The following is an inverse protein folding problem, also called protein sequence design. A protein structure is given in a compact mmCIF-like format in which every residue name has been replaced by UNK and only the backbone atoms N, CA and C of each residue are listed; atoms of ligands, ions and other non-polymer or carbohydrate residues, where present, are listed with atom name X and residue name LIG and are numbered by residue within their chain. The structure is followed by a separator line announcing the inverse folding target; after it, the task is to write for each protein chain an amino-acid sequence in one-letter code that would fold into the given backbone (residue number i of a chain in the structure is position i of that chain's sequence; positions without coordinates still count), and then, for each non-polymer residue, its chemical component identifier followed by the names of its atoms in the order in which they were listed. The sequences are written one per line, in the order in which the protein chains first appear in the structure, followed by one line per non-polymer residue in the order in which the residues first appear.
data_IF_965841374074
#
_entry.id   IF_965841374074
#
_cell.length_a   1.000
_cell.length_b   1.000
_cell.length_c   1.000
_cell.angle_alpha   90.00
_cell.angle_beta   90.00
_cell.angle_gamma   90.00
#
_symmetry.space_group_name_H-M   'P 1'
#
loop_
_entity.id
_entity.type
_entity.pdbx_description
1 polymer ?
#
# COMPACT_ATOMS: atom_id res chain seq x y z
N UNK A 1 6.28 3.76 -0.91
CA UNK A 1 5.96 5.16 -1.42
C UNK A 1 7.76 6.09 -1.36
N UNK A 2 8.80 5.29 -1.30
CA UNK A 2 10.18 6.21 -1.03
C UNK A 2 10.80 6.18 -2.56
N UNK A 3 10.14 6.05 -3.25
CA UNK A 3 10.80 6.30 -5.16
C UNK A 3 9.57 7.72 -5.52
N UNK A 4 8.20 7.40 -5.38
CA UNK A 4 7.61 8.62 -5.95
C UNK A 4 7.64 9.75 -4.81
N UNK A 5 8.25 9.45 -3.73
CA UNK A 5 7.99 10.69 -2.38
C UNK A 5 9.81 11.54 -3.18
N UNK A 6 10.30 10.78 -3.05
CA UNK A 6 11.73 11.54 -4.15
C UNK A 6 11.21 12.11 -5.35
N UNK A 7 10.79 11.44 -6.05
CA UNK A 7 10.65 12.07 -7.54
C UNK A 7 9.90 13.32 -7.44
N UNK A 8 8.81 13.21 -6.76
CA UNK A 8 8.23 14.02 -6.42
C UNK A 8 8.87 15.50 -5.43
N UNK A 9 9.62 15.11 -4.72
CA UNK A 9 10.76 15.89 -3.71
C UNK A 9 11.56 16.57 -4.94
N UNK A 10 11.66 15.85 -5.57
CA UNK A 10 13.01 16.45 -6.91
C UNK A 10 12.63 17.53 -7.77
N UNK A 11 11.28 17.36 -8.60
CA UNK A 11 10.10 17.69 -9.20
C UNK A 11 9.61 19.29 -8.69
N UNK A 12 9.77 19.37 -7.20
CA UNK A 12 9.20 20.69 -6.65
C UNK A 12 10.57 21.30 -6.45
N UNK A 13 11.62 20.82 -5.71
CA UNK A 13 12.36 21.65 -6.47
C UNK A 13 13.05 21.89 -7.64
N UNK A 14 12.87 21.45 -8.65
CA UNK A 14 13.42 21.55 -10.17
C UNK A 14 12.34 22.93 -10.43
N UNK A 15 10.82 22.70 -9.81
CA UNK A 15 9.77 23.93 -10.10
C UNK A 15 9.99 25.03 -9.29
N UNK A 16 10.87 24.92 -8.18
CA UNK A 16 11.22 26.14 -7.42
C UNK A 16 12.58 26.45 -7.80
N UNK A 17 13.27 25.95 -8.49
CA UNK A 17 14.83 26.46 -9.56
C UNK A 17 13.99 27.49 -11.02
N UNK A 18 13.61 26.77 -11.26
CA UNK A 18 12.61 27.50 -12.72
C UNK A 18 12.00 28.86 -12.09
N UNK A 19 11.48 28.58 -11.34
CA UNK A 19 10.32 29.51 -10.72
C UNK A 19 10.90 30.85 -9.84
N UNK A 20 12.09 30.39 -9.98
CA UNK A 20 12.90 31.79 -8.36
C UNK A 20 13.00 32.83 -9.33
N UNK A 21 12.62 33.42 -10.38
CA UNK A 21 13.17 34.57 -11.25
C UNK A 21 11.94 34.96 -11.77
N UNK A 22 10.72 34.51 -11.34
CA UNK A 22 8.81 34.78 -11.97
C UNK A 22 9.02 36.02 -11.32
N UNK A 23 7.77 36.58 -11.74
CA UNK A 23 7.15 37.89 -10.86
C UNK A 23 6.24 36.93 -9.98
N UNK A 24 6.40 37.48 -8.44
CA UNK A 24 5.34 37.11 -7.34
C UNK A 24 3.84 36.51 -8.02
N UNK A 25 3.24 37.31 -8.41
CA UNK A 25 2.27 37.03 -8.72
C UNK A 25 1.97 35.90 -9.50
N UNK A 26 2.99 35.13 -10.48
CA UNK A 26 2.82 33.80 -11.45
C UNK A 26 3.41 32.73 -10.56
N UNK A 27 4.49 32.86 -9.72
CA UNK A 27 4.40 32.27 -8.42
C UNK A 27 3.55 31.92 -7.40
N UNK A 28 2.72 32.68 -6.84
CA UNK A 28 1.53 32.22 -6.01
C UNK A 28 0.17 31.49 -7.25
N UNK A 29 0.33 31.65 -8.04
CA UNK A 29 -0.38 31.11 -9.47
C UNK A 29 0.13 29.65 -9.01
N UNK A 30 1.45 29.22 -9.15
CA UNK A 30 2.31 28.12 -9.31
C UNK A 30 1.51 27.42 -8.41
N UNK A 31 2.04 27.96 -7.38
CA UNK A 31 1.77 27.08 -5.57
C UNK A 31 0.42 27.07 -5.52
N UNK A 32 -0.68 27.78 -5.86
CA UNK A 32 -1.79 27.70 -5.60
C UNK A 32 -2.25 26.27 -6.56
N UNK A 33 -1.95 26.56 -7.72
CA UNK A 33 -2.15 25.05 -8.33
C UNK A 33 -1.70 23.62 -7.63
N UNK A 34 -0.58 23.86 -7.08
CA UNK A 34 0.15 22.11 -7.00
C UNK A 34 -0.05 22.24 -5.21
N UNK A 35 -0.90 23.33 -4.49
CA UNK A 35 -1.16 23.30 -3.24
C UNK A 35 0.06 23.66 -2.08
N UNK A 36 1.20 23.45 -2.34
CA UNK A 36 2.56 24.01 -1.65
C UNK A 36 2.51 25.31 -1.31
N UNK A 37 2.64 24.89 0.52
CA UNK A 37 2.40 26.47 1.16
C UNK A 37 3.72 27.38 1.73
N UNK A 38 4.72 26.60 1.53
CA UNK A 38 6.12 26.94 1.44
C UNK A 38 6.98 27.32 0.50
N UNK A 39 8.02 28.16 0.46
CA UNK A 39 9.31 28.23 -0.47
C UNK A 39 10.04 26.97 0.53
N UNK A 40 10.66 25.83 -0.37
CA UNK A 40 11.52 25.27 -0.30
C UNK A 40 12.96 26.02 -0.64
N UNK A 41 13.86 26.20 0.20
CA UNK A 41 15.45 26.83 0.06
C UNK A 41 16.35 25.40 -1.03
N UNK A 42 16.82 25.79 -2.23
CA UNK A 42 17.58 25.09 -3.07
C UNK A 42 18.77 24.28 -2.46
N UNK A 43 18.78 24.05 -1.22
CA UNK A 43 19.69 23.45 -0.85
C UNK A 43 20.17 21.32 -1.26
N UNK A 44 21.19 20.98 -1.40
CA UNK A 44 21.28 19.39 -1.38
C UNK A 44 21.79 19.21 0.04
N UNK A 45 21.60 18.02 0.50
CA UNK A 45 21.02 16.98 0.03
C UNK A 45 18.97 16.70 0.05
N UNK A 46 18.26 15.92 -0.19
CA UNK A 46 16.88 16.01 -0.09
C UNK A 46 16.55 15.82 1.34
N UNK A 47 16.08 17.13 2.41
CA UNK A 47 15.55 16.44 3.57
C UNK A 47 14.46 15.91 4.04
N UNK A 48 14.59 15.17 4.87
CA UNK A 48 13.06 14.54 5.73
C UNK A 48 11.80 15.59 5.51
N UNK A 49 11.73 16.71 5.64
CA UNK A 49 10.69 17.94 5.39
C UNK A 49 10.65 17.85 4.09
N UNK A 50 10.95 17.87 3.01
CA UNK A 50 10.75 17.99 1.89
C UNK A 50 9.99 16.32 0.95
N UNK A 51 10.54 15.27 1.82
CA UNK A 51 9.87 14.59 1.36
C UNK A 51 8.43 13.59 2.43
N UNK A 52 8.36 14.81 3.25
CA UNK A 52 6.82 14.45 3.80
C UNK A 52 6.04 15.55 3.42
N UNK A 53 6.67 16.96 2.63
CA UNK A 53 5.32 17.74 2.48
C UNK A 53 5.41 16.98 0.73
N UNK A 54 6.18 16.86 -0.01
CA UNK A 54 6.17 15.32 -1.10
C UNK A 54 4.88 14.79 -1.15
N UNK A 55 5.18 13.69 0.19
CA UNK A 55 3.92 12.89 0.84
C UNK A 55 2.69 13.69 0.71
N UNK A 56 2.38 14.59 1.58
CA UNK A 56 1.35 15.53 1.91
C UNK A 56 0.93 16.13 0.39
N UNK A 57 1.27 16.42 -0.85
CA UNK A 57 0.98 17.16 -1.91
C UNK A 57 0.51 15.90 -2.63
N UNK A 58 1.23 14.91 -2.47
CA UNK A 58 0.52 13.26 -3.42
C UNK A 58 -0.69 13.03 -3.06
N UNK A 59 -0.75 13.01 -1.54
CA UNK A 59 -2.06 12.58 -0.69
C UNK A 59 -3.60 13.60 -1.44
N UNK A 60 -3.40 15.10 -1.28
CA UNK A 60 -3.72 16.17 -1.45
C UNK A 60 -4.10 16.08 -2.82
N UNK A 61 -3.48 15.90 -3.94
CA UNK A 61 -3.69 15.58 -5.44
C UNK A 61 -4.11 14.34 -5.45
N UNK A 62 -4.20 13.51 -4.76
CA UNK A 62 -5.25 12.22 -4.86
C UNK A 62 -6.57 12.27 -4.22
N UNK A 63 -6.63 13.23 -3.39
CA UNK A 63 -8.16 13.35 -2.65
C UNK A 63 -8.48 14.14 -3.52
N UNK A 64 -7.96 15.54 -3.99
CA UNK A 64 -8.96 16.31 -5.14
C UNK A 64 -9.10 15.43 -6.04
N UNK A 65 -8.75 14.96 -6.73
CA UNK A 65 -9.07 13.78 -8.08
C UNK A 65 -10.29 13.02 -7.36
N UNK A 66 -10.36 12.54 -6.57
CA UNK A 66 -11.56 11.33 -6.16
C UNK A 66 -12.02 12.06 -4.90
N UNK A 67 -12.60 13.36 -4.87
CA UNK A 67 -13.49 14.17 -4.02
C UNK A 67 -15.07 13.69 -4.04
N UNK A 68 -15.38 13.23 -5.32
CA UNK A 68 -16.42 12.96 -5.35
C UNK A 68 -16.74 11.22 -4.71
N UNK A 69 -15.64 10.23 -4.65
CA UNK A 69 -15.87 9.15 -3.68
C UNK A 69 -15.47 9.88 -2.33
N UNK A 70 -14.73 10.92 -1.86
CA UNK A 70 -15.01 11.09 -0.36
C UNK A 70 -16.10 11.39 0.12
N UNK A 71 -16.40 12.51 -0.40
CA UNK A 71 -17.80 12.49 -0.52
C UNK A 71 -19.49 11.64 -0.39
N UNK A 72 -19.31 10.78 -1.56
CA UNK A 72 -20.13 9.73 -1.16
C UNK A 72 -19.73 8.80 0.25
N UNK A 73 -18.77 8.56 0.53
CA UNK A 73 -18.46 8.11 1.86
C UNK A 73 -18.31 8.56 3.23
N UNK A 74 -18.39 9.82 3.24
CA UNK A 74 -19.28 10.93 3.76
C UNK A 74 -20.42 10.71 4.36
N UNK A 75 -20.64 10.67 2.99
CA UNK A 75 -22.84 10.66 3.54
C UNK A 75 -23.11 8.98 4.11
N UNK A 76 -22.32 7.93 3.93
CA UNK A 76 -22.34 6.74 4.41
C UNK A 76 -22.19 6.41 6.05
N UNK A 77 -21.57 7.59 6.71
CA UNK A 77 -21.55 7.68 8.02
C UNK A 77 -20.24 7.01 8.58
N UNK A 78 -19.58 7.13 7.26
CA UNK A 78 -17.70 7.55 7.56
C UNK A 78 -17.68 8.50 8.06
N UNK A 79 -17.34 9.07 9.09
CA UNK A 79 -16.70 10.13 9.79
C UNK A 79 -15.21 10.80 9.31
N UNK A 80 -15.40 11.01 8.18
CA UNK A 80 -14.33 11.55 7.46
C UNK A 80 -14.46 13.12 7.37
N UNK A 81 -13.47 13.68 8.12
CA UNK A 81 -13.26 14.93 8.38
C UNK A 81 -12.15 15.58 7.93
N UNK A 82 -11.84 16.29 7.59
CA UNK A 82 -10.18 17.10 6.64
C UNK A 82 -9.58 17.74 8.17
N UNK A 83 -8.42 17.08 7.46
CA UNK A 83 -7.07 17.60 9.16
C UNK A 83 -7.28 19.18 8.71
N UNK A 84 -6.32 19.90 9.52
CA UNK A 84 -5.41 20.95 9.83
C UNK A 84 -4.62 21.37 8.40
N UNK A 85 -4.07 19.98 7.50
CA UNK A 85 -3.35 20.35 6.32
C UNK A 85 -4.63 20.56 5.15
N UNK A 86 -5.88 20.50 5.81
CA UNK A 86 -6.81 20.45 4.27
C UNK A 86 -7.20 18.26 3.95
N UNK A 87 -6.51 17.06 4.63
CA UNK A 87 -6.41 16.24 4.10
C UNK A 87 -7.43 15.02 4.59
N UNK A 88 -8.28 14.68 4.19
CA UNK A 88 -9.18 14.40 4.35
C UNK A 88 -9.14 12.49 5.27
N UNK A 89 -9.36 13.05 6.41
CA UNK A 89 -9.14 12.12 7.38
C UNK A 89 -10.36 10.75 8.05
N UNK A 90 -9.77 9.78 8.09
CA UNK A 90 -11.44 8.83 8.92
C UNK A 90 -11.04 8.67 10.42
N UNK A 91 -12.31 9.14 11.07
CA UNK A 91 -11.96 9.27 13.23
C UNK A 91 -13.22 7.49 13.34
N UNK A 92 -12.61 6.89 13.97
CA UNK A 92 -12.77 5.51 14.69
C UNK A 92 -13.60 5.85 15.94
N UNK A 93 -13.99 4.80 16.60
CA UNK A 93 -14.39 4.73 18.27
C UNK A 93 -12.99 4.17 18.67
N UNK A 94 -11.76 4.10 18.03
CA UNK A 94 -10.59 3.67 18.08
C UNK A 94 -10.05 5.44 19.51
N UNK A 95 -10.61 6.62 19.34
CA UNK A 95 -10.01 7.78 19.79
C UNK A 95 -9.51 7.82 21.38
N UNK A 96 -10.17 6.61 22.07
CA UNK A 96 -9.21 6.39 23.58
C UNK A 96 -8.46 4.78 23.74
N UNK A 97 -7.60 5.19 22.28
CA UNK A 97 -7.01 3.56 22.47
C UNK A 97 -5.55 4.16 22.88
N UNK A 98 -4.72 3.21 23.03
CA UNK A 98 -3.41 3.65 23.25
C UNK A 98 -2.26 3.41 22.04
N UNK A 99 -2.57 4.07 20.59
CA UNK A 99 -2.57 3.47 19.38
C UNK A 99 -2.03 4.66 19.09
N UNK A 100 -0.71 5.09 18.07
CA UNK A 100 -0.11 6.21 17.71
C UNK A 100 -1.01 7.14 17.15
N UNK A 101 -1.14 8.59 17.02
CA UNK A 101 -2.15 9.47 15.90
C UNK A 101 -2.63 8.95 14.70
N UNK A 102 -1.48 9.07 14.25
CA UNK A 102 -1.55 8.34 12.65
C UNK A 102 -2.51 7.16 12.40
N UNK A 103 -2.57 6.37 13.50
CA UNK A 103 -3.33 4.92 13.49
C UNK A 103 -4.70 5.68 14.17
N UNK A 104 -5.36 6.28 15.12
CA UNK A 104 -6.18 7.08 15.63
C UNK A 104 -7.07 7.97 14.19
N UNK A 105 -6.57 8.69 13.38
CA UNK A 105 -6.83 9.32 12.68
C UNK A 105 -6.52 8.86 11.27
N UNK A 106 -6.24 7.90 10.50
CA UNK A 106 -6.09 7.43 9.25
C UNK A 106 -6.27 8.15 8.21
N UNK A 107 -5.27 8.21 7.11
CA UNK A 107 -5.75 9.04 5.84
C UNK A 107 -6.43 8.08 5.12
N UNK A 108 -7.64 9.12 4.76
CA UNK A 108 -8.31 8.21 3.66
C UNK A 108 -7.81 8.49 2.31
N UNK A 109 -7.93 6.93 1.73
CA UNK A 109 -7.44 7.04 0.55
C UNK A 109 -8.09 6.16 -0.47
N UNK A 110 -8.91 6.49 -1.87
CA UNK A 110 -9.52 6.16 -2.93
C UNK A 110 -9.31 4.94 -2.73
N UNK A 111 -10.88 3.45 -2.89
CA UNK A 111 -10.39 2.08 -3.28
C UNK A 111 -10.00 2.03 -5.01
N UNK A 112 -9.04 1.08 -5.14
CA UNK A 112 -9.32 0.50 -7.00
C UNK A 112 -8.14 1.26 -7.39
N UNK A 113 -7.04 2.40 -7.04
CA UNK A 113 -6.04 3.45 -7.85
C UNK A 113 -5.25 2.84 -7.26
N UNK A 114 -3.91 3.36 -8.62
CA UNK A 114 -2.51 3.43 -8.23
C UNK A 114 -1.57 3.78 -6.83
N UNK A 115 -2.51 4.34 -6.76
CA UNK A 115 -2.19 4.79 -5.24
C UNK A 115 -2.42 4.00 -4.23
N UNK A 116 -3.27 3.21 -3.95
CA UNK A 116 -3.41 2.28 -2.56
C UNK A 116 -2.73 1.18 -3.22
N UNK A 117 -2.56 0.64 -4.74
CA UNK A 117 -1.73 -0.14 -4.87
C UNK A 117 -0.62 0.03 -4.76
N UNK A 118 0.18 0.89 -5.11
CA UNK A 118 1.71 1.53 -4.05
C UNK A 118 1.59 1.36 -2.88
N UNK A 119 0.98 1.93 -1.81
CA UNK A 119 0.36 1.60 -0.93
C UNK A 119 0.84 0.09 0.00
N UNK A 120 -0.11 -0.35 -0.65
CA UNK A 120 -0.47 -2.14 -0.24
C UNK A 120 1.04 -3.07 -0.60
N UNK A 121 1.57 -2.33 -1.96
CA UNK A 121 2.77 -3.01 -2.43
C UNK A 121 3.82 -3.19 -1.57
N UNK A 122 4.00 -1.37 -0.82
CA UNK A 122 5.41 -1.11 -0.19
C UNK A 122 4.95 -2.15 1.15
N UNK A 123 3.86 -2.04 1.88
CA UNK A 123 3.47 -3.06 3.21
C UNK A 123 3.71 -4.22 2.67
N UNK A 124 3.20 -5.05 1.67
CA UNK A 124 3.37 -6.37 1.57
C UNK A 124 4.90 -6.14 1.37
N UNK A 125 5.64 -5.83 0.53
CA UNK A 125 7.47 -5.02 0.79
C UNK A 125 8.04 -6.36 0.50
N UNK A 126 9.54 -6.61 1.08
CA UNK A 126 10.66 -7.32 0.57
C UNK A 126 10.46 -8.46 1.06
N UNK A 127 9.70 -8.64 2.87
CA UNK A 127 9.49 -9.64 3.72
C UNK A 127 8.24 -10.33 2.78
N UNK A 128 7.30 -10.45 1.94
CA UNK A 128 6.46 -11.31 1.82
C UNK A 128 5.69 -11.11 2.35
N UNK A 129 4.93 -10.20 3.15
CA UNK A 129 4.44 -9.96 4.46
C UNK A 129 2.86 -10.72 4.10
N UNK A 130 2.33 -11.63 5.23
CA UNK A 130 1.20 -12.31 5.05
C UNK A 130 -0.59 -10.99 4.88
N UNK A 131 -1.10 -11.49 3.86
CA UNK A 131 -2.51 -10.54 3.95
C UNK A 131 -3.07 -9.99 5.16
N UNK A 132 -2.38 -10.95 6.40
CA UNK A 132 -2.91 -10.45 7.48
C UNK A 132 -2.42 -8.99 8.07
N UNK A 133 -1.17 -9.22 7.96
CA UNK A 133 -0.07 -8.37 8.43
C UNK A 133 -0.04 -6.79 7.43
N UNK A 134 -0.01 -7.39 6.51
CA UNK A 134 0.05 -6.11 5.48
C UNK A 134 -1.05 -5.41 5.55
N UNK A 135 -2.02 -6.18 5.87
CA UNK A 135 -3.73 -5.15 5.99
C UNK A 135 -3.53 -4.34 7.84
N UNK A 136 -2.66 -4.71 8.35
CA UNK A 136 -2.41 -4.55 9.85
C UNK A 136 -1.53 -3.33 9.62
N UNK A 137 -0.39 -3.59 8.94
CA UNK A 137 0.70 -2.56 8.64
C UNK A 137 -0.30 -1.28 7.68
N UNK A 138 -0.91 -1.50 6.73
CA UNK A 138 -1.42 -0.30 5.79
C UNK A 138 -2.22 0.46 6.94
N UNK A 139 -3.23 -0.07 7.74
CA UNK A 139 -4.09 0.15 8.52
C UNK A 139 -3.17 1.45 9.92
N UNK A 140 -1.93 1.48 9.98
CA UNK A 140 -1.31 1.97 10.75
C UNK A 140 -1.20 3.63 10.55
N UNK A 141 -2.01 3.90 9.14
CA UNK A 141 -1.76 4.93 8.28
C UNK A 141 -2.70 5.74 7.59
N UNK A 142 -3.33 4.67 6.63
CA UNK A 142 -4.34 4.70 5.85
C UNK A 142 -5.33 3.89 5.78
N UNK A 143 -6.64 4.52 5.52
CA UNK A 143 -8.22 3.53 5.38
C UNK A 143 -8.53 3.84 4.08
N UNK A 144 -8.35 2.33 3.61
CA UNK A 144 -8.63 2.16 2.61
C UNK A 144 -9.83 0.94 2.03
N UNK A 145 -11.19 1.74 1.53
CA UNK A 145 -12.04 0.61 1.86
C UNK A 145 -11.92 -0.21 0.86
N UNK A 146 -12.61 -1.67 1.31
CA UNK A 146 -12.44 -2.64 0.54
C UNK A 146 -10.88 -3.25 0.76
N UNK A 147 -10.10 -3.48 1.46
CA UNK A 147 -8.48 -2.97 1.87
C UNK A 147 -8.15 -4.28 1.20
N UNK A 148 -8.86 -5.73 2.17
CA UNK A 148 -8.55 -7.28 1.89
C UNK A 148 -8.91 -7.47 0.37
N UNK A 149 -9.58 -7.22 -0.20
CA UNK A 149 -9.92 -7.49 -1.75
C UNK A 149 -8.84 -7.05 -2.41
N UNK A 150 -8.29 -5.55 -2.17
CA UNK A 150 -7.00 -4.93 -3.07
C UNK A 150 -5.55 -5.91 -2.61
N UNK A 151 -5.42 -6.26 -1.14
CA UNK A 151 -4.29 -6.51 -0.41
C UNK A 151 -4.37 -8.36 -1.34
N UNK A 152 -5.38 -8.80 -1.35
CA UNK A 152 -5.72 -10.29 -2.50
C UNK A 152 -4.98 -10.01 -3.63
N UNK A 153 -5.44 -8.90 -4.21
CA UNK A 153 -5.20 -9.02 -5.81
C UNK A 153 -3.50 -8.43 -5.82
N UNK A 154 -3.12 -7.48 -4.62
CA UNK A 154 -1.70 -7.01 -5.27
C UNK A 154 -0.98 -8.33 -4.57
N UNK A 155 -1.38 -8.86 -3.48
CA UNK A 155 -0.33 -10.82 -3.34
C UNK A 155 -0.56 -11.57 -4.56
N UNK A 156 -1.84 -11.43 -5.30
CA UNK A 156 -1.89 -12.41 -6.35
C UNK A 156 -1.02 -12.26 -7.39
N UNK A 157 -0.49 -11.25 -7.45
CA UNK A 157 0.26 -10.80 -8.67
C UNK A 157 2.02 -10.85 -8.17
N UNK A 158 2.31 -11.17 -7.02
CA UNK A 158 3.72 -11.27 -6.54
C UNK A 158 4.50 -12.03 -6.33
N UNK A 159 5.34 -12.26 -7.72
CA UNK A 159 5.90 -13.46 -8.24
C UNK A 159 6.46 -14.62 -7.18
N UNK A 160 7.08 -13.70 -6.17
CA UNK A 160 8.06 -14.14 -5.26
C UNK A 160 6.78 -15.47 -4.22
N UNK A 161 5.61 -14.76 -4.05
CA UNK A 161 4.60 -15.27 -3.34
C UNK A 161 3.95 -16.23 -4.14
N UNK A 162 3.78 -16.27 -5.72
CA UNK A 162 3.00 -17.15 -6.36
C UNK A 162 3.75 -18.66 -6.13
N UNK A 163 5.68 -18.25 -6.30
CA UNK A 163 6.35 -19.15 -6.13
C UNK A 163 6.61 -19.87 -4.93
N UNK A 164 6.29 -19.04 -4.04
CA UNK A 164 6.26 -20.03 -2.47
C UNK A 164 4.85 -21.17 -2.10
N UNK A 165 3.93 -20.57 -2.81
CA UNK A 165 2.52 -20.35 -2.10
C UNK A 165 1.92 -21.48 -3.47
N UNK A 166 2.29 -21.68 -5.02
CA UNK A 166 1.80 -22.07 -5.91
C UNK A 166 1.87 -23.61 -5.54
N UNK A 167 0.43 -24.12 -5.98
CA UNK A 167 1.24 -25.68 -5.90
C UNK A 167 2.13 -26.51 -6.58
N UNK A 168 2.69 -27.45 -6.07
CA UNK A 168 3.90 -28.16 -7.36
C UNK A 168 3.01 -28.39 -8.50
N UNK A 169 3.86 -28.71 -9.33
CA UNK A 169 3.72 -29.02 -10.98
C UNK A 169 3.18 -30.68 -10.62
N UNK A 170 1.65 -30.46 -11.22
CA UNK A 170 0.79 -31.82 -11.05
C UNK A 170 2.19 -33.11 -11.73
N UNK A 171 2.39 -34.25 -10.80
CA UNK A 171 3.14 -35.34 -11.62
C UNK A 171 1.59 -36.17 -12.73
N UNK A 172 2.71 -36.21 -13.76
CA UNK A 172 2.16 -36.82 -14.60
C UNK A 172 1.53 -38.05 -13.88
N UNK A 173 0.29 -38.75 -14.53
CA UNK A 173 -0.37 -39.94 -14.15
C UNK A 173 1.22 -41.15 -13.97
N UNK A 174 0.84 -41.77 -12.89
CA UNK A 174 1.54 -42.77 -12.61
C UNK A 174 1.47 -43.61 -13.82
N UNK A 175 2.44 -44.72 -14.43
CA UNK A 175 2.04 -45.39 -15.34
C UNK A 175 1.63 -46.82 -14.17
N UNK A 176 0.69 -47.51 -14.92
CA UNK A 176 0.51 -48.64 -13.55
C UNK A 176 1.97 -49.71 -13.81
N UNK A 177 2.14 -49.77 -11.91
CA UNK A 177 2.78 -50.63 -12.05
C UNK A 177 2.55 -52.48 -12.66
N UNK A 178 3.88 -52.81 -13.54
CA UNK A 178 3.73 -54.23 -13.90
C UNK A 178 3.38 -55.22 -13.38
N UNK A 179 2.45 -56.11 -13.67
CA UNK A 179 1.99 -56.87 -12.84
C UNK A 179 2.67 -57.95 -12.10
N UNK A 180 3.77 -57.94 -11.97
CA UNK A 180 4.97 -58.51 -11.10
C UNK A 180 3.83 -59.00 -9.31
N UNK A 181 3.31 -59.82 -9.93
CA UNK A 181 2.32 -60.44 -8.63
C UNK A 181 3.50 -60.48 -7.10
N UNK A 182 3.20 -59.81 -6.29
CA UNK A 182 3.92 -59.80 -4.99
C UNK A 182 3.56 -61.00 -4.85
N UNK A 183 4.52 -61.89 -4.44
CA UNK A 183 4.78 -63.08 -3.73
C UNK A 183 4.44 -62.85 -2.62
N UNK A 184 2.77 -63.07 -1.82
CA UNK A 184 2.87 -62.98 -0.76
C UNK A 184 3.47 -63.89 -0.17
N UNK A 185 4.28 -63.33 0.60
CA UNK A 185 5.34 -64.73 1.36
C UNK A 185 4.49 -65.09 2.39
N UNK A 186 4.20 -66.50 2.11
CA UNK A 186 3.48 -67.89 3.22
C UNK A 186 4.35 -67.29 4.64
N UNK A 187 3.96 -66.99 5.82
CA UNK A 187 4.66 -67.36 6.84
C UNK A 187 4.38 -68.88 6.75
N UNK A 188 6.03 -69.19 7.24
CA UNK A 188 6.16 -70.88 7.71
C UNK A 188 5.61 -71.01 8.80
N UNK A 189 4.31 -71.21 9.02
CA UNK A 189 4.07 -72.09 10.36
C UNK A 189 4.84 -73.36 10.86
N UNK A 190 5.58 -73.01 12.03
CA UNK A 190 5.97 -73.69 13.27
C UNK A 190 5.28 -74.68 13.18
N UNK A 191 5.20 -75.98 12.84
CA UNK A 191 4.74 -77.61 13.44
C UNK A 191 6.02 -77.76 14.23
N UNK A 192 6.02 -78.56 15.24
CA UNK A 192 7.43 -79.24 15.97
C UNK A 192 7.46 -78.53 16.75
N UNK A 193 7.08 -78.76 18.65
CA UNK A 193 7.20 -80.42 19.15
C UNK A 193 6.55 -80.18 20.11
#
# INVERSE_FOLDING_TARGET
MPKLRKTVAYVLKFLNRTTRNLPDVAKDRIRKAIGTEKEMEATTPVEAAELRNAEKIIIKAHQRQYCSIITANTQRKLNITPDSDGIWRCHGSLGKSRLPEEAKKPIFIAPNNSLANLIIREAHGKYHRSTAHTMAEVRKRFWIPKLCQQVKKVIRKCTVCQKYNNLPFRYPPLAELPDTKSRSITTISRRGT
#
